data_IF_099101033438
#
_entry.id   IF_099101033438
#
_cell.length_a   1.000
_cell.length_b   1.000
_cell.length_c   1.000
_cell.angle_alpha   90.00
_cell.angle_beta   90.00
_cell.angle_gamma   90.00
#
_symmetry.space_group_name_H-M   'P 1'
#
loop_
_entity.id
_entity.type
_entity.pdbx_description
1 polymer ?
#
# COMPACT_ATOMS: atom_id res chain seq x y z
N UNK A 1 -0.67 8.52 -1.47
CA UNK A 1 0.06 9.62 -2.34
C UNK A 1 -1.11 10.62 -2.89
N UNK A 2 -0.31 11.47 -3.56
CA UNK A 2 -1.37 12.89 -3.75
C UNK A 2 -1.20 12.52 -5.23
N UNK A 3 -2.73 12.21 -5.84
CA UNK A 3 -3.58 12.64 -6.96
C UNK A 3 -2.46 13.44 -7.98
N UNK A 4 -2.79 12.87 -8.93
CA UNK A 4 -2.27 13.52 -10.71
C UNK A 4 -0.32 14.28 -10.00
N UNK A 5 0.18 13.39 -9.50
CA UNK A 5 1.57 13.82 -9.01
C UNK A 5 2.28 12.78 -9.68
N UNK A 6 2.23 11.13 -10.14
CA UNK A 6 3.15 10.62 -10.27
C UNK A 6 3.58 10.67 -12.07
N UNK A 7 4.66 10.92 -12.02
CA UNK A 7 5.85 10.58 -13.57
C UNK A 7 6.41 10.17 -13.73
N UNK A 8 6.15 9.27 -15.00
CA UNK A 8 7.41 8.41 -15.66
C UNK A 8 7.91 8.28 -16.73
N UNK A 9 9.69 8.29 -16.45
CA UNK A 9 10.55 8.73 -17.26
C UNK A 9 11.56 7.16 -17.18
N UNK A 10 11.24 6.75 -18.56
CA UNK A 10 11.56 5.09 -18.74
C UNK A 10 11.55 4.28 -17.13
N UNK A 11 12.51 3.92 -16.61
CA UNK A 11 12.59 3.20 -15.55
C UNK A 11 12.31 3.98 -14.28
N UNK A 12 12.37 5.33 -13.81
CA UNK A 12 12.35 5.95 -13.26
C UNK A 12 10.98 7.01 -12.82
N UNK A 13 10.22 6.71 -11.70
CA UNK A 13 8.67 7.38 -11.09
C UNK A 13 9.25 8.19 -10.12
N UNK A 14 8.54 9.34 -10.43
CA UNK A 14 8.49 10.44 -9.10
C UNK A 14 6.94 10.82 -9.10
N UNK A 15 6.77 10.53 -7.72
CA UNK A 15 5.44 10.86 -6.78
C UNK A 15 5.59 12.01 -5.74
N UNK A 16 4.79 12.54 -5.51
CA UNK A 16 4.63 12.83 -4.04
C UNK A 16 4.01 12.38 -3.01
N UNK A 17 4.50 11.91 -1.87
CA UNK A 17 4.37 11.71 -0.42
C UNK A 17 3.67 12.41 0.02
N UNK A 18 2.51 12.95 0.70
CA UNK A 18 1.72 13.31 1.81
C UNK A 18 1.09 12.49 3.14
N UNK A 19 1.27 13.49 3.97
CA UNK A 19 0.35 13.19 4.95
C UNK A 19 -0.34 13.89 5.51
N UNK A 20 -1.15 14.55 4.53
CA UNK A 20 -2.36 15.49 4.56
C UNK A 20 -1.48 17.24 5.05
N UNK A 21 -1.01 17.42 5.81
CA UNK A 21 0.30 18.27 6.08
C UNK A 21 1.44 18.84 5.54
N UNK A 22 2.30 18.04 5.22
CA UNK A 22 3.52 18.24 4.54
C UNK A 22 3.61 17.06 3.28
N UNK A 23 4.23 17.45 2.64
CA UNK A 23 4.65 17.18 0.88
C UNK A 23 6.18 16.44 0.78
N UNK A 24 6.26 15.41 0.37
CA UNK A 24 7.53 14.77 0.30
C UNK A 24 8.01 14.19 -0.90
N UNK A 25 8.46 15.20 -2.13
CA UNK A 25 8.89 14.55 -3.49
C UNK A 25 9.88 13.34 -3.80
N UNK A 26 9.35 12.06 -4.11
CA UNK A 26 9.78 10.49 -4.41
C UNK A 26 10.21 10.44 -5.57
N UNK A 27 11.63 10.26 -5.83
CA UNK A 27 11.89 9.59 -7.01
C UNK A 27 12.53 8.10 -6.69
N UNK A 28 12.05 6.63 -7.26
CA UNK A 28 12.59 5.43 -7.56
C UNK A 28 12.56 4.77 -9.12
N UNK A 29 13.67 4.33 -8.79
CA UNK A 29 14.24 3.80 -10.12
C UNK A 29 14.00 2.15 -10.55
N UNK A 30 13.00 1.94 -10.56
CA UNK A 30 12.49 0.00 -10.78
C UNK A 30 11.34 -0.46 -11.21
N UNK A 31 11.01 -1.83 -11.03
CA UNK A 31 9.23 -2.07 -11.08
C UNK A 31 8.55 -1.75 -10.13
N UNK A 32 7.58 -1.02 -10.11
CA UNK A 32 6.53 -0.86 -8.76
C UNK A 32 5.81 -1.96 -8.69
N UNK A 33 5.21 -2.04 -7.93
CA UNK A 33 4.14 -3.40 -7.87
C UNK A 33 2.81 -2.84 -8.41
N UNK A 34 2.05 -3.85 -8.94
CA UNK A 34 0.91 -3.57 -9.30
C UNK A 34 -0.24 -2.79 -8.99
N UNK A 35 -0.24 -3.12 -7.58
CA UNK A 35 -0.99 -2.00 -6.72
C UNK A 35 -0.69 -0.87 -6.58
N UNK A 36 0.27 -0.27 -6.57
CA UNK A 36 1.02 1.32 -6.97
C UNK A 36 -0.20 2.41 -7.58
N UNK A 37 -0.75 2.88 -6.94
CA UNK A 37 -2.23 3.71 -7.54
C UNK A 37 -2.11 5.36 -6.93
N UNK A 38 -2.14 6.21 -7.65
CA UNK A 38 -2.41 7.32 -7.01
C UNK A 38 -4.18 7.42 -5.94
N UNK A 39 -3.61 8.21 -5.02
CA UNK A 39 -5.22 8.29 -4.00
C UNK A 39 -4.76 7.22 -2.81
N UNK A 40 -3.49 6.07 -3.26
CA UNK A 40 -3.78 5.02 -2.10
C UNK A 40 -2.57 4.88 -0.76
N UNK A 41 -2.37 4.67 0.03
CA UNK A 41 -1.06 4.05 0.86
C UNK A 41 0.00 3.60 0.32
N UNK A 42 1.31 4.34 0.09
CA UNK A 42 2.52 3.55 -0.58
C UNK A 42 3.41 3.86 0.81
N UNK A 43 4.06 3.05 1.31
CA UNK A 43 5.65 2.91 2.08
C UNK A 43 6.77 3.11 1.38
N UNK A 44 7.68 4.17 1.58
CA UNK A 44 8.82 3.85 0.64
C UNK A 44 9.49 3.97 1.17
N UNK A 45 11.11 3.18 1.24
CA UNK A 45 12.20 2.84 1.86
C UNK A 45 13.68 3.70 1.21
N UNK A 46 14.39 4.43 1.67
CA UNK A 46 15.04 4.89 0.45
C UNK A 46 16.32 6.11 1.57
N UNK A 47 16.56 7.22 1.15
CA UNK A 47 17.41 8.25 1.37
C UNK A 47 16.47 9.99 1.47
N UNK A 48 16.04 10.60 2.40
CA UNK A 48 16.32 11.59 2.32
C UNK A 48 17.73 12.70 1.88
N UNK A 49 17.43 13.36 0.84
CA UNK A 49 18.69 14.16 0.18
C UNK A 49 18.52 15.40 0.78
N UNK A 50 19.61 16.46 1.13
CA UNK A 50 19.67 17.88 1.22
C UNK A 50 18.66 19.17 0.81
N UNK A 51 18.42 18.29 -0.91
CA UNK A 51 17.49 18.95 -1.67
C UNK A 51 16.23 19.16 -1.36
N UNK A 52 16.13 17.60 0.19
CA UNK A 52 14.22 17.55 0.81
C UNK A 52 13.79 16.39 -0.65
N UNK A 53 14.42 16.22 -1.38
CA UNK A 53 14.16 14.74 -2.45
C UNK A 53 14.16 13.75 -1.63
N UNK A 54 13.36 12.62 -1.83
CA UNK A 54 13.25 11.25 -0.64
C UNK A 54 13.65 10.26 -2.57
N UNK A 55 15.06 10.08 -2.77
CA UNK A 55 15.69 8.94 -2.92
C UNK A 55 15.05 7.61 -3.00
N UNK A 56 14.05 6.70 -3.34
CA UNK A 56 13.59 5.32 -2.89
C UNK A 56 13.97 4.45 -3.59
N UNK A 57 14.78 3.65 -2.50
CA UNK A 57 15.51 2.48 -2.98
C UNK A 57 14.18 1.10 -2.97
N UNK A 58 13.05 1.29 -2.44
CA UNK A 58 11.97 0.35 -2.62
C UNK A 58 10.69 0.98 -1.93
N UNK A 59 9.74 0.65 -2.95
CA UNK A 59 8.61 0.86 -2.50
C UNK A 59 7.42 -0.41 -2.89
N UNK A 60 6.93 -0.16 -1.53
CA UNK A 60 5.78 -1.05 -1.44
C UNK A 60 4.39 -0.38 -1.56
N UNK A 61 3.38 -1.09 -1.74
CA UNK A 61 2.10 -0.37 -2.03
C UNK A 61 1.25 -0.99 -0.96
N UNK A 62 -0.05 -0.50 -0.41
CA UNK A 62 -0.70 -0.36 0.81
C UNK A 62 -1.58 -1.69 0.31
N UNK A 63 -1.33 -3.27 1.03
CA UNK A 63 -2.36 -3.74 0.21
C UNK A 63 -3.87 -3.40 0.71
N UNK A 64 -5.24 -3.66 0.01
CA UNK A 64 -6.25 -3.01 0.21
C UNK A 64 -6.70 -3.78 1.22
N UNK A 65 -7.70 -2.86 2.51
CA UNK A 65 -8.06 -2.77 3.45
C UNK A 65 -8.78 -4.41 3.52
N UNK A 66 -8.85 -5.09 2.60
CA UNK A 66 -9.53 -6.60 2.86
C UNK A 66 -8.51 -7.56 3.04
N UNK A 67 -7.68 -7.18 4.21
CA UNK A 67 -6.80 -8.09 4.37
C UNK A 67 -7.59 -9.42 5.67
N UNK A 68 -8.50 -10.25 5.21
CA UNK A 68 -8.69 -11.17 6.05
C UNK A 68 -7.31 -11.92 6.01
N UNK A 69 -6.70 -12.67 7.79
CA UNK A 69 -6.33 -13.65 7.74
C UNK A 69 -6.92 -14.52 7.80
N UNK A 70 -5.70 -15.51 7.25
CA UNK A 70 -6.54 -17.13 6.81
C UNK A 70 -7.28 -17.86 8.56
N UNK A 71 -6.60 -17.13 9.51
CA UNK A 71 -7.04 -17.76 11.04
C UNK A 71 -8.19 -16.78 11.13
N UNK A 72 -8.72 -16.04 10.30
CA UNK A 72 -9.90 -15.31 10.65
C UNK A 72 -11.02 -15.98 9.92
N UNK A 73 -10.68 -16.09 8.45
CA UNK A 73 -11.51 -16.42 7.77
C UNK A 73 -12.22 -18.18 8.31
N UNK A 74 -11.22 -19.06 8.84
CA UNK A 74 -11.46 -19.86 9.83
C UNK A 74 -12.02 -19.60 10.98
N UNK A 75 -12.02 -19.25 11.53
CA UNK A 75 -12.72 -19.02 13.28
C UNK A 75 -13.98 -18.43 12.31
N UNK A 76 -14.23 -17.65 11.49
CA UNK A 76 -16.08 -17.57 10.80
C UNK A 76 -16.54 -18.66 10.13
N UNK A 77 -15.79 -19.02 9.47
CA UNK A 77 -16.16 -20.67 9.10
C UNK A 77 -16.49 -21.81 10.37
N UNK A 78 -15.66 -21.66 11.19
CA UNK A 78 -16.01 -23.13 12.42
C UNK A 78 -17.24 -22.44 12.97
N UNK A 79 -17.60 -21.18 13.16
CA UNK A 79 -18.51 -20.27 13.80
C UNK A 79 -19.71 -20.69 13.12
N UNK A 80 -20.17 -20.77 11.62
CA UNK A 80 -20.97 -20.75 10.78
C UNK A 80 -21.38 -22.02 10.93
N UNK A 81 -20.40 -23.06 10.62
CA UNK A 81 -20.57 -24.49 10.88
C UNK A 81 -21.08 -25.09 12.50
N UNK A 82 -20.89 -24.43 13.68
CA UNK A 82 -21.08 -24.55 14.89
C UNK A 82 -22.38 -24.10 14.91
N UNK A 83 -23.29 -23.18 14.03
CA UNK A 83 -24.41 -22.48 14.40
C UNK A 83 -25.54 -23.01 13.58
N UNK A 84 -25.07 -23.68 12.25
CA UNK A 84 -25.99 -24.82 11.50
C UNK A 84 -26.06 -25.94 12.58
N UNK A 85 -25.03 -26.41 13.15
CA UNK A 85 -25.08 -27.71 14.29
C UNK A 85 -25.99 -27.67 15.11
N UNK A 86 -26.27 -26.28 15.81
CA UNK A 86 -26.94 -26.19 16.81
C UNK A 86 -28.09 -25.68 16.55
N UNK A 87 -28.55 -25.19 15.34
CA UNK A 87 -30.46 -25.14 14.95
C UNK A 87 -30.91 -26.58 14.34
N UNK A 88 -29.77 -27.89 14.02
CA UNK A 88 -30.90 -28.73 14.07
C UNK A 88 -30.59 -30.31 14.89
N UNK A 89 -30.74 -29.49 15.76
CA UNK A 89 -31.00 -30.43 17.40
C UNK A 89 -32.01 -29.67 18.15
#
# INVERSE_FOLDING_TARGET
MKNGTVKRDNLTVSFIVTDLVKEVPVSYTGILPDLFREGKGVVAQGKLTDSGQFTASEVLAKHDENYMPPEAQAAMDQAQINKTAKTLK
#
